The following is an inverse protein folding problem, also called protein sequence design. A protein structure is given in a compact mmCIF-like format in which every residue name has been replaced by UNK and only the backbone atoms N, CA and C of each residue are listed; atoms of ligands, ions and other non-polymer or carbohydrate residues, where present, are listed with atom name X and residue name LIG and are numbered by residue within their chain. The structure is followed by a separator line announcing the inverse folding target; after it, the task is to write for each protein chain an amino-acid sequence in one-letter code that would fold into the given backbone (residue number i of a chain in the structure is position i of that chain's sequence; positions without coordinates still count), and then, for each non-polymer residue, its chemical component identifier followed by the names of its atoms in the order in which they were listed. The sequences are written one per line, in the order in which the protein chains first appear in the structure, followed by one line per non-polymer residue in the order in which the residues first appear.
data_IF_418969511630
#
_entry.id   IF_418969511630
#
_cell.length_a   1.000
_cell.length_b   1.000
_cell.length_c   1.000
_cell.angle_alpha   90.00
_cell.angle_beta   90.00
_cell.angle_gamma   90.00
#
_symmetry.space_group_name_H-M   'P 1'
#
loop_
_entity.id
_entity.type
_entity.pdbx_description
1 polymer ?
#
# COMPACT_ATOMS: atom_id res chain seq x y z
N UNK A 1 -5.01 24.69 2.61
CA UNK A 1 -3.62 24.17 2.86
C UNK A 1 -3.85 22.13 3.06
N UNK A 2 -3.13 21.93 2.16
CA UNK A 2 -2.83 20.29 2.56
C UNK A 2 -1.67 20.05 3.22
N UNK A 3 -1.69 18.95 4.45
CA UNK A 3 -0.82 18.36 5.45
C UNK A 3 -0.21 17.50 4.82
N UNK A 4 1.24 16.99 5.26
CA UNK A 4 1.21 15.61 4.67
C UNK A 4 2.47 15.44 5.93
N UNK A 5 2.37 14.37 6.56
CA UNK A 5 3.30 13.91 7.15
C UNK A 5 4.53 12.51 6.67
N UNK A 6 4.92 12.39 7.63
CA UNK A 6 5.98 11.32 7.37
C UNK A 6 5.13 10.16 6.62
N UNK A 7 4.25 9.80 7.20
CA UNK A 7 3.37 7.82 6.87
C UNK A 7 2.89 8.36 5.75
N UNK A 8 1.95 9.77 5.57
CA UNK A 8 1.89 10.14 4.13
C UNK A 8 2.46 9.91 2.91
N UNK A 9 3.59 10.70 3.33
CA UNK A 9 4.36 10.58 1.82
C UNK A 9 4.67 8.94 1.62
N UNK A 10 4.70 7.89 2.89
CA UNK A 10 5.53 6.84 2.48
C UNK A 10 4.22 6.17 1.84
N UNK A 11 2.79 6.05 1.92
CA UNK A 11 1.50 5.84 1.35
C UNK A 11 1.27 6.04 0.36
N UNK A 12 1.92 7.40 -0.35
CA UNK A 12 1.70 7.93 -1.58
C UNK A 12 2.85 7.18 -2.67
N UNK A 13 3.55 7.23 -1.76
CA UNK A 13 4.58 6.23 -2.49
C UNK A 13 4.44 4.61 -3.20
N UNK A 14 3.47 4.44 -2.15
CA UNK A 14 3.34 2.71 -2.30
C UNK A 14 1.69 2.84 -3.15
N UNK A 15 1.15 4.07 -3.13
CA UNK A 15 -0.50 3.81 -3.57
C UNK A 15 -0.52 4.37 -4.96
N UNK A 16 0.45 5.43 -5.40
CA UNK A 16 0.25 5.76 -7.09
C UNK A 16 1.42 5.34 -7.56
N UNK A 17 1.19 4.43 -8.47
CA UNK A 17 1.84 3.66 -9.55
C UNK A 17 2.90 4.97 -10.30
N UNK A 18 4.43 4.45 -10.07
CA UNK A 18 5.18 5.32 -11.24
C UNK A 18 4.75 5.76 -12.47
N UNK A 19 4.18 4.75 -13.24
CA UNK A 19 3.11 5.18 -14.48
C UNK A 19 2.62 6.08 -14.84
N UNK A 20 1.96 6.26 -13.52
CA UNK A 20 0.36 7.75 -13.11
C UNK A 20 1.13 9.00 -13.44
N UNK A 21 2.81 8.55 -13.01
CA UNK A 21 3.24 10.03 -12.63
C UNK A 21 4.22 10.31 -14.00
N UNK A 22 4.93 9.05 -14.64
CA UNK A 22 5.15 9.54 -15.86
C UNK A 22 4.35 9.73 -17.10
N UNK A 23 3.35 9.01 -17.05
CA UNK A 23 1.39 9.41 -17.75
C UNK A 23 1.18 10.83 -17.58
N UNK A 24 1.40 11.33 -16.79
CA UNK A 24 1.23 12.56 -16.29
C UNK A 24 2.43 13.86 -16.55
N UNK A 25 3.71 13.51 -16.02
CA UNK A 25 4.35 14.08 -16.82
C UNK A 25 4.73 14.47 -18.34
N UNK A 26 3.93 13.28 -18.97
CA UNK A 26 4.19 13.38 -20.57
C UNK A 26 5.93 12.14 -20.69
N UNK A 27 6.57 11.73 -19.67
CA UNK A 27 7.39 10.78 -19.58
C UNK A 27 7.01 9.95 -20.35
N UNK A 28 7.94 9.47 -22.22
CA UNK A 28 7.48 8.18 -22.61
C UNK A 28 8.61 6.83 -22.21
N UNK A 29 7.79 5.88 -22.66
CA UNK A 29 8.74 4.57 -22.14
C UNK A 29 8.62 4.12 -23.25
N UNK A 30 9.75 2.99 -23.31
CA UNK A 30 9.92 1.82 -24.43
C UNK A 30 9.83 0.41 -23.77
N UNK A 31 9.16 -0.59 -24.44
CA UNK A 31 9.80 -2.14 -24.01
C UNK A 31 10.91 -2.45 -24.40
N UNK A 32 11.39 -2.80 -23.53
CA UNK A 32 12.93 -3.30 -23.51
C UNK A 32 12.73 -4.73 -22.58
N UNK A 33 12.73 -5.78 -23.56
CA UNK A 33 12.59 -6.83 -23.36
C UNK A 33 11.24 -7.12 -21.99
N UNK A 34 11.58 -7.54 -20.88
CA UNK A 34 10.27 -7.74 -19.75
C UNK A 34 10.34 -6.41 -19.12
N UNK A 35 11.21 -5.41 -19.19
CA UNK A 35 11.30 -3.98 -18.42
C UNK A 35 10.67 -2.60 -19.63
N UNK A 36 10.49 -1.83 -18.78
CA UNK A 36 9.97 -0.50 -19.60
C UNK A 36 11.42 0.59 -19.54
N UNK A 37 11.96 0.69 -20.73
CA UNK A 37 13.16 2.19 -20.27
C UNK A 37 12.36 3.30 -20.65
N UNK A 38 12.65 4.66 -19.82
CA UNK A 38 12.74 5.55 -19.52
C UNK A 38 14.31 6.18 -20.00
N UNK A 39 14.44 7.37 -20.60
CA UNK A 39 14.87 7.93 -20.91
C UNK A 39 15.89 8.88 -19.35
N UNK A 40 17.01 8.47 -18.84
CA UNK A 40 17.31 9.06 -17.76
C UNK A 40 16.98 10.80 -17.20
N UNK A 41 16.03 10.57 -15.91
CA UNK A 41 15.33 11.50 -16.27
C UNK A 41 16.22 12.94 -15.22
N UNK A 42 17.38 12.44 -14.49
CA UNK A 42 18.22 13.53 -14.60
C UNK A 42 19.57 13.85 -15.46
N UNK A 43 19.06 14.89 -16.42
CA UNK A 43 19.49 15.55 -17.46
C UNK A 43 20.70 16.18 -16.98
N UNK A 44 21.47 16.61 -16.06
CA UNK A 44 22.09 17.32 -15.64
C UNK A 44 23.50 16.70 -15.43
N UNK A 45 23.65 15.31 -14.99
CA UNK A 45 24.26 14.67 -14.04
C UNK A 45 24.28 13.35 -15.79
N UNK A 46 23.48 12.88 -16.83
CA UNK A 46 23.04 12.17 -17.61
C UNK A 46 22.09 12.65 -18.87
N UNK A 47 22.70 13.64 -19.72
CA UNK A 47 21.79 13.38 -21.15
C UNK A 47 21.60 12.70 -21.93
N UNK A 48 20.54 11.78 -21.95
CA UNK A 48 20.69 10.60 -22.30
C UNK A 48 19.10 10.83 -23.03
N UNK A 49 20.01 10.04 -24.35
CA UNK A 49 19.34 10.56 -25.73
C UNK A 49 18.57 9.27 -26.58
N UNK A 50 18.99 7.75 -25.80
CA UNK A 50 18.79 6.44 -26.02
C UNK A 50 18.28 5.55 -24.93
N UNK A 51 17.10 5.26 -25.53
CA UNK A 51 16.70 3.73 -24.67
C UNK A 51 17.45 2.84 -24.24
N UNK A 52 17.47 2.26 -23.05
CA UNK A 52 18.11 1.51 -22.43
C UNK A 52 18.86 1.80 -21.11
N UNK A 53 19.30 2.92 -21.08
CA UNK A 53 20.38 3.18 -20.04
C UNK A 53 19.24 3.43 -18.28
N UNK A 54 18.16 3.47 -18.88
CA UNK A 54 16.97 3.75 -17.32
C UNK A 54 15.79 2.81 -17.29
N UNK A 55 15.53 2.15 -16.71
CA UNK A 55 14.58 0.89 -16.55
C UNK A 55 13.58 1.60 -15.30
N UNK A 56 12.53 1.12 -15.23
CA UNK A 56 11.20 1.17 -14.83
C UNK A 56 11.00 -0.26 -13.49
N UNK A 57 11.29 -0.35 -12.40
CA UNK A 57 10.92 -1.30 -11.54
C UNK A 57 9.31 -1.21 -10.78
N UNK A 58 8.43 -2.14 -11.05
CA UNK A 58 7.02 -2.00 -10.65
C UNK A 58 7.03 -2.33 -9.28
N UNK A 59 8.07 -3.18 -8.79
CA UNK A 59 8.35 -4.39 -7.73
C UNK A 59 8.26 -3.10 -6.61
N UNK A 60 9.41 -2.45 -7.03
CA UNK A 60 9.36 -1.38 -5.95
C UNK A 60 9.19 -0.26 -6.50
N UNK A 61 8.32 0.61 -7.29
CA UNK A 61 7.79 1.36 -7.98
C UNK A 61 8.96 2.96 -8.10
N UNK A 62 9.80 2.31 -8.35
CA UNK A 62 11.01 2.96 -8.68
C UNK A 62 11.68 2.99 -10.29
N UNK A 63 12.45 4.15 -10.71
CA UNK A 63 13.17 3.95 -11.68
C UNK A 63 14.70 4.20 -11.74
N UNK A 64 15.38 3.49 -12.10
CA UNK A 64 17.15 3.34 -11.76
C UNK A 64 17.70 3.31 -13.48
N UNK A 65 17.99 4.57 -13.34
CA UNK A 65 19.43 4.66 -14.60
C UNK A 65 21.13 4.31 -14.10
N UNK A 66 21.28 2.83 -14.78
CA UNK A 66 22.69 1.96 -14.80
C UNK A 66 23.98 3.35 -15.31
N UNK A 67 23.33 4.30 -15.32
CA UNK A 67 25.14 5.03 -15.62
C UNK A 67 24.88 6.35 -14.96
N UNK A 68 24.11 6.54 -14.14
CA UNK A 68 24.14 7.92 -13.70
C UNK A 68 24.17 6.61 -11.79
N UNK A 69 23.97 5.93 -11.96
CA UNK A 69 23.85 4.70 -10.68
C UNK A 69 22.66 5.52 -9.13
N UNK A 70 22.05 6.24 -10.02
CA UNK A 70 20.63 6.48 -9.04
C UNK A 70 19.41 6.06 -9.08
N UNK A 71 18.77 5.61 -8.48
CA UNK A 71 17.20 5.35 -8.84
C UNK A 71 16.35 6.51 -8.17
N UNK A 72 15.05 6.49 -8.88
CA UNK A 72 14.37 7.45 -8.81
C UNK A 72 12.94 7.06 -8.30
N UNK A 73 12.45 7.47 -7.14
CA UNK A 73 10.80 7.06 -6.87
C UNK A 73 9.86 8.14 -7.86
N UNK A 74 9.01 8.01 -7.33
CA UNK A 74 7.89 8.87 -7.84
C UNK A 74 8.12 10.68 -7.17
N UNK A 75 8.28 10.63 -6.56
CA UNK A 75 8.71 12.02 -5.67
C UNK A 75 9.88 12.73 -6.43
N UNK A 76 10.89 12.00 -6.35
CA UNK A 76 12.37 12.37 -7.49
C UNK A 76 11.89 12.90 -8.80
N UNK A 77 10.95 12.27 -9.85
CA UNK A 77 10.66 12.13 -11.02
C UNK A 77 9.80 14.03 -11.07
N UNK A 78 8.64 13.80 -10.46
CA UNK A 78 7.94 15.15 -10.34
C UNK A 78 9.07 16.26 -9.65
N UNK A 79 10.16 16.37 -9.17
CA UNK A 79 10.93 17.11 -8.55
C UNK A 79 11.75 17.70 -9.79
N UNK A 80 12.63 16.40 -10.42
CA UNK A 80 13.19 16.80 -11.35
C UNK A 80 12.36 17.16 -12.93
N UNK A 81 11.15 17.10 -12.73
CA UNK A 81 10.58 18.38 -13.96
C UNK A 81 9.87 19.17 -13.23
N UNK A 82 10.28 19.94 -12.61
CA UNK A 82 10.57 21.49 -11.63
C UNK A 82 9.76 21.64 -10.82
N UNK A 83 8.56 20.48 -10.36
CA UNK A 83 7.46 20.64 -9.08
C UNK A 83 8.85 20.70 -7.71
N UNK A 84 8.12 21.73 -7.05
CA UNK A 84 8.83 21.71 -5.58
C UNK A 84 8.44 20.40 -4.74
N UNK A 85 9.00 20.29 -3.46
CA UNK A 85 8.73 18.86 -3.11
C UNK A 85 7.42 18.89 -2.54
N UNK A 86 6.93 20.13 -1.50
CA UNK A 86 5.43 19.89 -1.33
C UNK A 86 4.11 19.59 -2.30
N UNK A 87 4.59 20.80 -3.61
CA UNK A 87 4.00 20.58 -5.10
C UNK A 87 3.76 19.35 -5.52
N UNK A 88 4.73 18.38 -5.42
CA UNK A 88 4.86 16.67 -5.72
C UNK A 88 4.25 16.13 -5.31
N UNK A 89 4.37 16.43 -3.84
CA UNK A 89 3.40 15.71 -2.76
C UNK A 89 1.94 15.91 -2.96
N UNK A 90 0.91 17.47 -3.58
CA UNK A 90 0.24 17.15 -3.75
C UNK A 90 -0.21 16.68 -4.74
N UNK A 91 0.61 16.69 -6.19
CA UNK A 91 0.13 15.84 -7.35
C UNK A 91 0.24 14.83 -7.23
N UNK A 92 1.22 13.94 -6.09
CA UNK A 92 0.69 12.38 -5.84
C UNK A 92 -0.55 12.41 -5.12
N UNK A 93 -0.93 13.29 -4.16
CA UNK A 93 -1.70 12.89 -3.48
C UNK A 93 -3.19 13.21 -4.34
N UNK A 94 -3.55 14.49 -5.67
CA UNK A 94 -4.21 14.06 -6.89
C UNK A 94 -4.22 12.85 -7.44
N UNK A 95 -2.88 12.26 -7.84
CA UNK A 95 -3.01 11.08 -8.46
C UNK A 95 -3.47 9.86 -7.61
N UNK A 96 -3.56 10.06 -6.57
CA UNK A 96 -3.91 9.12 -5.71
C UNK A 96 -5.68 9.01 -5.70
N UNK A 97 -6.22 10.33 -6.16
CA UNK A 97 -7.79 10.48 -6.15
C UNK A 97 -8.14 11.00 -4.44
N UNK A 98 -7.02 11.34 -3.74
CA UNK A 98 -7.66 11.54 -2.27
C UNK A 98 -7.31 12.57 -1.81
N UNK A 99 -7.13 13.55 -2.59
CA UNK A 99 -6.63 15.18 -2.09
C UNK A 99 -7.41 15.75 -1.10
N UNK A 100 -8.43 15.13 -0.43
CA UNK A 100 -9.60 15.22 0.65
C UNK A 100 -9.16 15.11 1.76
N UNK A 101 -8.16 13.88 1.69
CA UNK A 101 -7.94 13.11 3.01
C UNK A 101 -6.47 14.31 3.76
N UNK A 102 -5.73 15.26 2.89
CA UNK A 102 -4.87 16.14 2.85
C UNK A 102 -5.00 17.33 3.45
N UNK A 103 -6.16 17.86 3.27
CA UNK A 103 -6.74 18.84 3.23
C UNK A 103 -7.52 19.39 4.48
N UNK A 104 -6.62 20.47 5.08
CA UNK A 104 -6.62 21.57 6.49
C UNK A 104 -8.12 22.04 6.76
N UNK A 105 -9.10 21.19 6.73
CA UNK A 105 -10.69 21.41 6.93
C UNK A 105 -10.93 22.23 8.07
N UNK A 106 -10.70 24.06 7.69
CA UNK A 106 -11.11 24.73 8.98
C UNK A 106 -12.18 24.37 10.00
N UNK A 107 -13.60 24.18 9.40
CA UNK A 107 -14.95 23.80 9.80
C UNK A 107 -15.36 22.25 9.94
N UNK A 108 -14.99 21.69 9.12
CA UNK A 108 -15.22 20.11 9.69
C UNK A 108 -14.29 19.71 11.42
N UNK A 109 -15.32 19.37 11.73
CA UNK A 109 -14.59 18.66 12.64
C UNK A 109 -14.22 17.07 12.18
N UNK A 110 -13.21 17.02 11.90
CA UNK A 110 -12.61 15.87 11.06
C UNK A 110 -12.60 14.82 12.22
N UNK A 111 -13.42 13.46 11.91
CA UNK A 111 -13.21 12.80 13.55
C UNK A 111 -11.98 11.83 12.74
N UNK A 112 -11.07 11.55 14.03
CA UNK A 112 -9.62 10.95 13.47
C UNK A 112 -9.56 9.68 13.81
N UNK A 113 -9.44 9.17 11.97
CA UNK A 113 -9.49 7.70 11.89
C UNK A 113 -7.94 6.99 12.09
N UNK A 114 -7.66 6.17 13.33
CA UNK A 114 -6.54 5.25 13.38
C UNK A 114 -6.13 4.77 11.64
N UNK A 115 -4.72 4.84 11.53
CA UNK A 115 -4.26 4.39 10.35
C UNK A 115 -3.62 2.86 10.86
N UNK A 116 -3.73 1.80 9.70
CA UNK A 116 -2.92 0.68 10.44
C UNK A 116 -1.94 0.82 9.26
N UNK A 117 -0.55 0.49 9.73
CA UNK A 117 1.05 -0.03 9.40
C UNK A 117 0.51 -1.67 8.31
N UNK A 118 1.37 -1.54 7.16
CA UNK A 118 1.42 -3.01 6.75
C UNK A 118 1.44 -3.94 7.70
N UNK A 119 2.40 -4.03 8.40
CA UNK A 119 2.80 -5.00 9.52
C UNK A 119 1.54 -5.45 10.10
N UNK A 120 0.60 -4.19 10.82
CA UNK A 120 -0.58 -4.34 11.64
C UNK A 120 -1.27 -4.61 10.86
N UNK A 121 -1.87 -4.68 9.32
CA UNK A 121 -2.67 -5.09 8.86
C UNK A 121 -2.52 -6.80 8.33
N UNK A 122 -1.03 -7.17 8.37
CA UNK A 122 -0.73 -8.58 8.04
C UNK A 122 -0.77 -9.20 9.36
N UNK A 123 -0.67 -8.63 10.63
CA UNK A 123 -0.87 -9.47 11.84
C UNK A 123 -2.20 -9.85 12.34
N UNK A 124 -3.33 -8.65 11.78
CA UNK A 124 -4.57 -9.07 12.13
C UNK A 124 -5.25 -9.87 10.31
N UNK A 125 -4.53 -10.21 9.77
CA UNK A 125 -5.27 -10.64 8.54
C UNK A 125 -5.99 -9.77 7.67
N UNK A 126 -5.53 -8.66 7.20
CA UNK A 126 -6.08 -7.81 6.33
C UNK A 126 -4.72 -7.47 5.63
N UNK A 127 -5.69 -7.53 3.91
CA UNK A 127 -4.40 -7.71 2.90
C UNK A 127 -3.40 -6.55 3.06
N UNK A 128 -2.03 -6.79 2.97
CA UNK A 128 -1.03 -5.83 3.31
C UNK A 128 -1.01 -4.21 2.62
N UNK A 129 -1.27 -4.78 1.25
CA UNK A 129 -1.04 -4.12 0.51
C UNK A 129 -2.57 -3.25 -0.42
N UNK A 130 -2.31 -1.82 -0.01
CA UNK A 130 -3.20 -0.80 -0.50
C UNK A 130 -3.81 -0.96 -2.18
N UNK A 131 -2.94 -1.63 -2.80
CA UNK A 131 -3.20 -1.66 -4.05
C UNK A 131 -3.99 -3.00 -4.41
N UNK A 132 -5.35 -3.26 -4.49
CA UNK A 132 -6.16 -4.52 -4.34
C UNK A 132 -5.88 -4.80 -6.00
N UNK A 133 -5.67 -6.46 -6.13
CA UNK A 133 -5.35 -6.86 -7.39
C UNK A 133 -6.61 -7.99 -7.60
N UNK A 134 -7.43 -7.18 -8.03
CA UNK A 134 -8.92 -8.21 -8.60
C UNK A 134 -8.39 -9.21 -9.63
N UNK A 135 -8.75 -10.66 -9.31
CA UNK A 135 -8.22 -11.61 -10.68
C UNK A 135 -9.15 -11.00 -11.76
N UNK A 136 -8.88 -11.63 -12.54
CA UNK A 136 -9.86 -11.05 -13.98
C UNK A 136 -9.77 -12.97 -14.78
N UNK A 137 -8.66 -13.38 -15.02
CA UNK A 137 -8.96 -14.74 -16.41
C UNK A 137 -7.70 -15.30 -15.94
N UNK A 138 -7.93 -16.87 -15.87
CA UNK A 138 -6.60 -17.68 -16.27
C UNK A 138 -6.10 -18.05 -17.71
N UNK A 139 -5.47 -18.06 -18.53
CA UNK A 139 -4.69 -17.82 -19.71
C UNK A 139 -3.97 -18.84 -20.07
N UNK A 140 -3.47 -19.47 -21.01
CA UNK A 140 -2.51 -20.77 -21.29
C UNK A 140 -1.29 -19.96 -22.02
N UNK A 141 -1.75 -18.58 -22.58
CA UNK A 141 -0.57 -17.99 -23.24
C UNK A 141 0.06 -16.42 -21.98
N UNK A 142 1.04 -16.14 -22.68
CA UNK A 142 0.97 -14.82 -21.95
C UNK A 142 0.51 -13.95 -22.47
N UNK A 143 -0.15 -13.03 -22.07
CA UNK A 143 -0.30 -11.71 -22.88
C UNK A 143 0.36 -10.87 -23.32
N UNK A 144 0.25 -10.53 -24.82
CA UNK A 144 1.25 -9.66 -25.16
C UNK A 144 0.84 -7.95 -24.38
N UNK A 145 -0.27 -7.62 -24.08
CA UNK A 145 -0.77 -6.47 -23.54
C UNK A 145 -0.55 -6.34 -21.68
N UNK A 146 -0.15 -5.54 -21.66
CA UNK A 146 0.30 -5.15 -19.94
C UNK A 146 -0.89 -4.28 -19.74
N UNK A 147 -2.10 -4.90 -20.03
CA UNK A 147 -3.78 -4.24 -19.56
C UNK A 147 -3.69 -4.62 -17.84
N UNK A 148 -3.03 -5.68 -17.89
CA UNK A 148 -3.10 -6.60 -16.92
C UNK A 148 -1.98 -7.06 -15.97
N UNK A 149 -1.59 -6.92 -14.13
CA UNK A 149 -0.63 -7.68 -13.83
C UNK A 149 -1.05 -9.53 -14.03
N UNK A 150 0.48 -9.76 -14.54
CA UNK A 150 0.58 -11.21 -14.67
C UNK A 150 1.52 -11.85 -13.48
N UNK A 151 0.38 -13.15 -12.90
CA UNK A 151 1.37 -13.68 -11.90
C UNK A 151 1.88 -15.35 -12.97
N UNK A 152 2.94 -16.09 -12.88
CA UNK A 152 3.04 -17.26 -13.34
C UNK A 152 2.30 -18.27 -12.49
N UNK A 153 2.06 -19.28 -12.81
CA UNK A 153 1.54 -20.31 -12.18
C UNK A 153 2.72 -20.97 -11.57
N UNK A 154 2.41 -21.63 -10.22
CA UNK A 154 3.67 -22.11 -9.65
C UNK A 154 3.91 -23.29 -10.74
N UNK A 155 5.76 -24.04 -10.34
CA UNK A 155 6.33 -24.68 -11.36
C UNK A 155 5.74 -26.46 -10.41
N UNK A 156 4.57 -26.96 -11.49
CA UNK A 156 3.88 -28.13 -11.34
C UNK A 156 2.61 -28.00 -11.95
N UNK A 157 1.80 -26.98 -11.72
CA UNK A 157 0.63 -26.81 -12.58
C UNK A 157 1.11 -26.11 -13.91
N UNK A 158 -0.28 -26.59 -14.65
CA UNK A 158 -0.68 -26.15 -16.15
C UNK A 158 0.28 -24.55 -16.19
N UNK A 159 0.94 -24.91 -16.94
CA UNK A 159 1.57 -23.20 -18.03
C UNK A 159 0.01 -22.41 -18.28
N UNK A 160 -0.08 -21.68 -17.17
CA UNK A 160 -1.34 -20.44 -17.44
C UNK A 160 -0.60 -19.65 -16.12
N UNK A 161 -1.25 -18.18 -17.54
CA UNK A 161 -1.33 -17.55 -16.25
C UNK A 161 -2.08 -16.69 -15.64
N UNK A 162 -1.85 -16.57 -14.83
CA UNK A 162 -3.31 -15.26 -13.83
C UNK A 162 -3.19 -13.86 -14.55
N UNK A 163 -4.15 -13.40 -14.79
CA UNK A 163 -4.39 -12.43 -15.08
C UNK A 163 -5.06 -11.40 -13.50
N UNK A 164 -4.50 -10.47 -13.24
CA UNK A 164 -5.10 -9.40 -12.38
C UNK A 164 -5.02 -8.35 -12.98
N UNK A 165 -6.24 -7.38 -12.17
CA UNK A 165 -6.23 -5.88 -12.59
C UNK A 165 -6.35 -4.88 -11.62
N UNK A 166 -5.23 -4.48 -11.13
CA UNK A 166 -5.32 -3.27 -9.78
C UNK A 166 -6.36 -2.61 -10.11
N UNK A 167 -7.02 -2.19 -9.08
CA UNK A 167 -7.84 -1.59 -9.25
C UNK A 167 -7.33 0.41 -8.90
N UNK A 168 -7.77 1.22 -9.75
CA UNK A 168 -7.71 2.23 -9.92
C UNK A 168 -7.43 3.84 -8.64
N UNK A 169 -8.28 3.06 -7.79
CA UNK A 169 -9.33 3.15 -6.29
C UNK A 169 -8.75 2.68 -5.56
N UNK A 170 -8.76 3.32 -4.31
CA UNK A 170 -7.80 2.30 -3.24
C UNK A 170 -9.31 2.47 -2.21
N UNK A 171 -9.88 1.14 -1.99
CA UNK A 171 -10.90 0.68 -1.14
C UNK A 171 -11.44 0.58 -0.05
N UNK A 172 -9.57 0.91 0.54
CA UNK A 172 -9.42 0.94 2.31
C UNK A 172 -10.39 2.31 1.99
N UNK A 173 -9.53 3.56 1.41
CA UNK A 173 -10.27 5.08 1.66
C UNK A 173 -11.50 5.73 1.86
N UNK A 174 -12.53 4.24 0.63
CA UNK A 174 -13.55 4.43 0.22
C UNK A 174 -14.16 4.42 1.54
N UNK A 175 -13.50 3.24 1.88
CA UNK A 175 -14.54 2.36 3.16
C UNK A 175 -14.09 3.56 4.09
N UNK A 176 -13.02 4.00 4.36
CA UNK A 176 -13.51 4.95 5.73
C UNK A 176 -13.71 6.44 5.41
N UNK A 177 -13.74 6.79 4.33
CA UNK A 177 -14.67 8.02 3.89
C UNK A 177 -16.30 7.92 3.67
N UNK A 178 -16.57 6.68 3.04
CA UNK A 178 -18.15 6.53 2.63
C UNK A 178 -18.75 5.70 4.01
N UNK A 179 -17.81 4.78 4.85
CA UNK A 179 -18.54 3.93 5.69
C UNK A 179 -17.82 4.06 7.57
N UNK A 180 -17.29 5.23 7.88
CA UNK A 180 -16.67 5.30 9.00
C UNK A 180 -16.29 4.37 10.38
N UNK A 181 -17.59 4.07 10.17
CA UNK A 181 -18.07 3.03 11.13
C UNK A 181 -17.72 1.86 10.82
N UNK A 182 -18.45 1.33 9.62
CA UNK A 182 -17.67 0.07 9.28
C UNK A 182 -16.58 -0.19 9.26
N UNK A 183 -15.92 0.79 8.52
CA UNK A 183 -14.06 0.09 8.62
C UNK A 183 -13.74 0.09 10.21
N UNK A 184 -14.15 0.46 11.29
CA UNK A 184 -13.90 0.83 12.39
C UNK A 184 -13.96 -0.39 13.05
N UNK A 185 -15.54 -0.69 13.12
CA UNK A 185 -16.07 -2.14 13.69
C UNK A 185 -15.19 -3.12 12.74
N UNK A 186 -14.89 -3.60 11.42
CA UNK A 186 -14.48 -4.35 10.44
C UNK A 186 -12.73 -4.46 11.41
N UNK A 187 -11.99 -3.81 11.50
CA UNK A 187 -10.58 -3.81 11.73
C UNK A 187 -10.84 -4.42 13.21
N UNK A 188 -11.65 -3.59 13.99
CA UNK A 188 -11.88 -4.46 15.75
C UNK A 188 -12.06 -5.68 15.74
N UNK A 189 -13.10 -5.81 14.62
CA UNK A 189 -13.91 -7.46 14.66
C UNK A 189 -12.12 -8.55 14.19
N UNK A 190 -11.43 -8.18 13.35
CA UNK A 190 -10.06 -8.68 13.21
C UNK A 190 -9.39 -8.83 13.84
N UNK A 191 -9.41 -7.47 14.83
CA UNK A 191 -8.50 -7.48 15.83
C UNK A 191 -8.66 -9.06 16.71
N UNK A 192 -10.26 -9.05 17.46
CA UNK A 192 -10.94 -9.78 18.16
C UNK A 192 -10.30 -11.29 17.42
N UNK A 193 -10.90 -12.01 16.35
CA UNK A 193 -10.43 -12.91 15.89
C UNK A 193 -9.19 -13.17 15.75
N UNK A 194 -7.99 -12.18 15.29
CA UNK A 194 -6.89 -12.57 15.75
C UNK A 194 -5.99 -12.69 17.13
N UNK A 195 -6.76 -12.06 17.84
CA UNK A 195 -6.38 -12.42 19.28
C UNK A 195 -7.03 -14.55 19.53
N UNK A 196 -7.93 -14.37 19.39
CA UNK A 196 -8.98 -16.11 19.66
C UNK A 196 -7.93 -16.82 18.52
N UNK A 197 -8.06 -16.32 17.66
CA UNK A 197 -6.82 -17.40 16.46
C UNK A 197 -5.29 -17.80 17.70
N UNK A 198 -5.04 -16.91 17.90
CA UNK A 198 -3.64 -16.93 18.54
C UNK A 198 -3.65 -17.29 19.76
N UNK A 199 -4.89 -17.59 20.81
CA UNK A 199 -5.23 -18.02 21.81
C UNK A 199 -4.86 -19.56 21.59
N UNK A 200 -6.24 -19.78 20.77
CA UNK A 200 -6.90 -21.34 20.43
C UNK A 200 -5.13 -21.66 19.75
N UNK A 201 -4.50 -21.29 19.07
CA UNK A 201 -2.84 -22.35 18.46
C UNK A 201 -2.10 -22.57 19.65
N UNK A 202 -2.28 -21.03 20.71
CA UNK A 202 -0.96 -21.84 21.52
C UNK A 202 -1.44 -22.93 21.87
N UNK A 203 -3.07 -23.05 23.20
CA UNK A 203 -3.55 -23.88 23.57
C UNK A 203 -3.79 -25.55 22.71
N UNK A 204 -3.95 -25.18 21.43
CA UNK A 204 -3.80 -26.66 20.55
C UNK A 204 -2.15 -27.00 20.64
N UNK A 205 -0.98 -26.11 20.37
CA UNK A 205 0.04 -26.60 20.33
C UNK A 205 0.99 -26.62 21.26
N UNK A 206 0.79 -26.48 22.45
CA UNK A 206 1.86 -26.15 23.73
C UNK A 206 2.24 -27.04 23.86
N UNK A 207 1.41 -28.90 23.69
CA UNK A 207 2.03 -30.02 24.32
C UNK A 207 2.75 -30.26 23.40
N UNK A 208 2.79 -30.39 22.13
CA UNK A 208 3.86 -30.60 21.21
C UNK A 208 5.70 -29.88 21.44
N UNK A 209 5.81 -28.99 22.20
CA UNK A 209 6.90 -28.49 22.65
C UNK A 209 7.58 -29.12 24.29
N UNK A 210 8.93 -28.83 23.99
CA UNK A 210 9.56 -29.56 25.24
C UNK A 210 9.29 -28.47 26.48
N UNK A 211 9.73 -28.28 27.63
CA UNK A 211 9.38 -27.39 28.53
C UNK A 211 10.12 -26.11 28.59
N UNK A 212 11.15 -26.16 27.71
CA UNK A 212 12.02 -25.04 27.86
C UNK A 212 11.49 -24.45 26.46
N UNK A 213 11.06 -24.80 25.39
CA UNK A 213 10.54 -24.59 24.12
C UNK A 213 9.35 -23.67 24.38
N UNK A 214 8.46 -24.70 24.89
CA UNK A 214 6.82 -24.00 25.73
C UNK A 214 7.22 -22.91 26.06
N UNK A 215 7.78 -22.27 27.21
CA UNK A 215 7.75 -20.69 27.13
C UNK A 215 8.16 -19.71 26.12
N UNK A 216 9.59 -19.79 25.32
CA UNK A 216 9.71 -18.82 24.05
C UNK A 216 8.27 -19.00 23.44
N UNK A 217 7.65 -20.37 22.74
CA UNK A 217 6.46 -20.24 21.83
C UNK A 217 5.37 -18.97 22.55
N UNK A 218 4.95 -19.50 23.89
CA UNK A 218 4.36 -18.85 25.04
C UNK A 218 4.28 -17.15 24.99
N UNK A 219 5.86 -17.45 24.28
CA UNK A 219 6.07 -15.46 24.84
C UNK A 219 5.69 -15.30 23.09
N UNK A 220 5.85 -15.96 22.53
CA UNK A 220 5.30 -15.03 21.39
C UNK A 220 3.97 -15.06 20.40
N UNK A 221 3.12 -16.34 21.32
CA UNK A 221 2.07 -15.95 20.77
C UNK A 221 1.17 -14.76 21.56
N UNK A 222 1.92 -14.67 23.14
CA UNK A 222 1.45 -13.81 23.74
C UNK A 222 1.76 -12.28 23.22
N UNK A 223 2.89 -12.07 22.90
CA UNK A 223 3.34 -10.87 22.22
C UNK A 223 2.34 -10.67 20.76
N UNK A 224 2.23 -11.53 19.83
CA UNK A 224 1.18 -10.98 18.98
C UNK A 224 -0.16 -10.88 19.47
N UNK A 225 -1.02 -11.68 20.53
CA UNK A 225 -1.86 -11.72 20.79
C UNK A 225 -2.13 -10.04 21.37
N UNK A 226 -0.82 -9.71 22.36
CA UNK A 226 -0.79 -7.93 22.76
C UNK A 226 -0.90 -6.81 21.86
N UNK A 227 -0.07 -7.42 20.48
CA UNK A 227 0.02 -6.43 19.81
C UNK A 227 -1.43 -5.85 18.63
N UNK A 228 -1.92 -7.39 18.58
CA UNK A 228 -3.50 -7.25 18.22
C UNK A 228 -4.21 -6.49 18.91
N UNK A 229 -4.03 -6.75 20.30
CA UNK A 229 -4.72 -6.07 21.91
C UNK A 229 -4.86 -4.49 21.39
N UNK A 230 -3.78 -4.12 21.20
CA UNK A 230 -3.14 -2.67 21.15
C UNK A 230 -3.78 -1.90 20.32
N UNK A 231 -3.91 -2.60 19.07
CA UNK A 231 -4.79 -1.92 17.62
C UNK A 231 -5.88 -1.78 18.34
N UNK A 232 -6.77 -3.34 18.62
CA UNK A 232 -8.19 -3.31 19.02
C UNK A 232 -8.44 -1.98 20.21
N UNK A 233 -7.92 -1.74 21.16
CA UNK A 233 -8.47 -0.73 21.84
C UNK A 233 -8.42 0.68 21.19
N UNK A 234 -7.36 0.92 20.34
CA UNK A 234 -7.20 1.56 19.46
C UNK A 234 -8.70 2.00 18.78
N UNK A 235 -8.66 1.22 18.10
CA UNK A 235 -9.87 1.17 17.18
C UNK A 235 -11.11 1.28 18.36
N UNK A 236 -11.33 1.01 19.23
CA UNK A 236 -12.54 1.10 19.50
C UNK A 236 -12.35 2.21 20.26
N UNK A 237 -11.84 2.93 21.15
CA UNK A 237 -11.34 4.22 20.93
C UNK A 237 -12.40 5.08 20.23
N UNK A 238 -11.81 4.82 18.84
CA UNK A 238 -11.77 5.68 17.93
C UNK A 238 -13.50 5.44 17.83
N UNK A 239 -13.66 4.35 17.62
CA UNK A 239 -15.47 3.94 17.30
C UNK A 239 -15.95 4.59 18.39
N UNK A 240 -15.57 5.10 19.67
CA UNK A 240 -16.39 5.01 20.62
C UNK A 240 -16.70 6.31 20.56
N UNK A 241 -15.18 7.46 20.05
CA UNK A 241 -15.35 8.50 19.76
C UNK A 241 -16.58 8.83 18.61
N UNK A 242 -16.56 8.04 17.95
CA UNK A 242 -17.20 8.31 16.50
C UNK A 242 -18.85 8.57 16.61
N UNK A 243 -19.17 7.68 17.44
CA UNK A 243 -20.86 7.09 18.18
C UNK A 243 -21.19 8.60 18.95
N UNK A 244 -20.13 9.42 19.87
CA UNK A 244 -20.15 10.52 21.14
C UNK A 244 -20.17 11.53 19.86
N UNK A 245 -19.50 11.75 19.04
CA UNK A 245 -19.46 12.94 18.32
C UNK A 245 -21.16 12.76 16.75
N UNK A 246 -21.65 11.84 16.44
CA UNK A 246 -23.22 11.48 15.78
C UNK A 246 -23.59 11.92 16.60
N UNK A 247 -23.85 11.56 17.76
CA UNK A 247 -25.02 11.88 19.25
C UNK A 247 -24.69 13.15 19.69
N UNK A 248 -23.86 14.05 18.98
CA UNK A 248 -23.49 15.40 19.18
C UNK A 248 -24.05 16.48 18.07
N UNK A 249 -24.02 15.57 17.03
CA UNK A 249 -24.76 16.31 15.68
C UNK A 249 -26.19 16.60 15.36
N UNK A 250 -27.17 15.32 16.41
CA UNK A 250 -28.07 15.61 16.74
C UNK A 250 -29.23 15.98 17.70
#
# INVERSE_FOLDING_TARGET
MLLFNDEDKRELLEEVPIYNVCDFLGIEYQNTGCRKSILCPDHLNHNDQHYGSCFIYENTNTAHCFVCNKSFDTIDLLRLNGYGYYDALCQLANLSGSLSRFEKQPDKKQFWLPNLTKEERELIGLYPTKRIKLYYAIQENKPDDRKYDIIFGKEGEDDSFLLYKTLKYNPWFMLQEKNPEGYLSMVLHKCMETMERYYIFYEENKNAYSSSERGEFRKEMRDKFNQAKNIGLTFQEALRTYHRQLAKEF
#
